data_IF_330882763983
#
_entry.id   IF_330882763983
#
_cell.length_a   1.000
_cell.length_b   1.000
_cell.length_c   1.000
_cell.angle_alpha   90.00
_cell.angle_beta   90.00
_cell.angle_gamma   90.00
#
_symmetry.space_group_name_H-M   'P 1'
#
loop_
_entity.id
_entity.type
_entity.pdbx_description
1 polymer ?
#
# COMPACT_ATOMS: atom_id res chain seq x y z
N UNK A 1 2.44 124.22 -55.63
CA UNK A 1 1.39 123.77 -54.64
C UNK A 1 1.23 123.31 -53.06
N UNK A 2 2.39 123.20 -52.38
CA UNK A 2 3.19 123.04 -51.15
C UNK A 2 2.82 124.42 -49.92
N UNK A 3 3.57 125.35 -50.77
CA UNK A 3 3.73 126.70 -49.56
C UNK A 3 2.14 127.32 -49.89
N UNK A 4 1.06 126.90 -50.95
CA UNK A 4 -0.65 127.59 -50.31
C UNK A 4 -0.96 127.03 -49.24
N UNK A 5 -0.95 125.66 -49.17
CA UNK A 5 -1.45 124.69 -47.74
C UNK A 5 -0.59 125.28 -46.83
N UNK A 6 0.52 125.26 -46.35
CA UNK A 6 1.23 125.53 -44.89
C UNK A 6 0.38 127.17 -44.98
N UNK A 7 0.42 128.07 -45.71
CA UNK A 7 -0.11 129.15 -45.38
C UNK A 7 -1.76 129.14 -44.54
N UNK A 8 -2.54 128.36 -45.14
CA UNK A 8 -3.78 128.02 -45.07
C UNK A 8 -3.41 127.27 -43.49
N UNK A 9 -2.85 126.64 -43.30
CA UNK A 9 -2.36 125.71 -41.64
C UNK A 9 -2.10 126.56 -40.86
N UNK A 10 -1.25 127.32 -41.33
CA UNK A 10 -0.56 128.39 -39.85
C UNK A 10 -1.79 129.77 -40.05
N UNK A 11 -2.83 129.81 -40.81
CA UNK A 11 -3.24 131.03 -40.30
C UNK A 11 -4.84 130.34 -39.79
N UNK A 12 -5.12 128.69 -39.87
CA UNK A 12 -6.19 128.46 -39.54
C UNK A 12 -6.03 127.83 -37.55
N UNK A 13 -4.46 127.60 -37.29
CA UNK A 13 -3.63 127.62 -36.19
C UNK A 13 -3.65 129.10 -35.56
N UNK A 14 -3.43 130.27 -35.94
CA UNK A 14 -3.46 131.46 -35.45
C UNK A 14 -4.64 131.80 -35.14
N UNK A 15 -6.22 131.49 -35.75
CA UNK A 15 -7.51 131.42 -35.69
C UNK A 15 -7.75 131.02 -35.00
N UNK A 16 -7.61 129.52 -34.29
CA UNK A 16 -7.88 128.52 -33.51
C UNK A 16 -7.29 129.10 -32.15
N UNK A 17 -6.40 130.09 -31.90
CA UNK A 17 -6.25 130.49 -30.67
C UNK A 17 -6.84 131.85 -30.06
N UNK A 18 -7.42 132.64 -31.32
CA UNK A 18 -8.43 133.74 -31.02
C UNK A 18 -9.94 132.87 -30.50
N UNK A 19 -10.60 131.57 -30.64
CA UNK A 19 -11.31 131.04 -30.62
C UNK A 19 -11.90 130.49 -29.29
N UNK A 20 -11.12 130.45 -28.33
CA UNK A 20 -10.95 129.77 -27.12
C UNK A 20 -10.93 131.17 -25.87
N UNK A 21 -10.81 132.34 -26.53
CA UNK A 21 -11.34 133.56 -25.70
C UNK A 21 -12.93 133.58 -25.27
N UNK A 22 -13.22 132.81 -24.63
CA UNK A 22 -14.96 132.70 -23.87
C UNK A 22 -14.44 133.95 -22.78
N UNK A 23 -15.12 134.88 -23.52
CA UNK A 23 -15.45 136.19 -22.09
C UNK A 23 -16.33 135.60 -21.06
N UNK A 24 -15.59 135.03 -20.06
CA UNK A 24 -16.41 134.75 -19.21
C UNK A 24 -17.26 135.98 -18.30
N UNK A 25 -18.35 135.87 -18.23
CA UNK A 25 -19.12 137.21 -17.63
C UNK A 25 -20.21 136.99 -17.68
N UNK A 26 -21.35 138.06 -16.68
CA UNK A 26 -22.85 138.05 -16.78
C UNK A 26 -23.88 138.57 -17.32
N UNK A 27 -24.34 138.51 -18.56
CA UNK A 27 -25.25 139.01 -18.80
C UNK A 27 -26.17 139.81 -17.95
N UNK A 28 -25.87 141.17 -18.46
CA UNK A 28 -26.72 142.49 -17.35
C UNK A 28 -27.18 143.54 -18.17
N UNK A 29 -28.85 143.57 -17.63
CA UNK A 29 -30.27 144.26 -18.84
C UNK A 29 -30.73 145.23 -17.86
N UNK A 30 -30.53 146.44 -17.52
CA UNK A 30 -31.40 147.23 -17.02
C UNK A 30 -32.23 148.42 -17.62
N UNK A 31 -33.50 149.06 -16.90
CA UNK A 31 -34.08 150.54 -17.83
C UNK A 31 -33.29 151.14 -16.78
N UNK A 32 -33.10 152.30 -17.45
CA UNK A 32 -32.42 153.13 -16.65
C UNK A 32 -33.70 154.55 -16.81
N UNK A 33 -34.17 154.67 -15.38
CA UNK A 33 -34.67 156.47 -15.05
C UNK A 33 -34.32 157.85 -15.05
N UNK A 34 -34.85 158.69 -15.90
CA UNK A 34 -34.13 160.02 -15.52
C UNK A 34 -34.00 160.37 -13.89
N UNK A 35 -33.26 160.63 -13.26
CA UNK A 35 -33.70 161.15 -11.66
C UNK A 35 -34.65 162.86 -11.53
N UNK A 36 -34.17 163.24 -12.28
CA UNK A 36 -35.28 164.71 -12.88
C UNK A 36 -36.46 164.82 -13.32
N UNK A 37 -37.57 165.16 -13.14
CA UNK A 37 -38.65 165.51 -13.67
C UNK A 37 -38.96 166.03 -14.93
N UNK A 38 -39.24 165.70 -15.50
CA UNK A 38 -39.44 166.42 -17.00
C UNK A 38 -40.85 167.29 -16.44
N UNK A 39 -40.23 168.46 -16.69
CA UNK A 39 -41.39 169.77 -16.64
C UNK A 39 -42.40 169.98 -17.91
N UNK A 40 -43.39 169.63 -17.85
CA UNK A 40 -44.41 169.70 -18.79
C UNK A 40 -45.32 170.73 -18.48
N UNK A 41 -45.97 171.93 -19.06
CA UNK A 41 -46.67 172.61 -19.04
C UNK A 41 -47.98 172.47 -17.95
N UNK A 42 -48.02 172.37 -16.58
CA UNK A 42 -49.10 172.54 -16.06
C UNK A 42 -48.93 170.92 -14.95
N UNK A 43 -47.74 169.92 -15.40
CA UNK A 43 -47.70 168.89 -13.97
C UNK A 43 -45.77 168.22 -14.71
N UNK A 44 -45.27 167.90 -13.64
CA UNK A 44 -43.80 167.28 -14.11
C UNK A 44 -43.68 165.71 -14.25
N UNK A 45 -43.44 165.35 -15.02
CA UNK A 45 -43.61 163.86 -15.47
C UNK A 45 -42.15 163.42 -14.70
N UNK A 46 -42.23 162.40 -13.57
CA UNK A 46 -41.46 161.82 -12.82
C UNK A 46 -41.47 160.55 -13.33
N UNK A 47 -39.68 159.97 -13.44
CA UNK A 47 -39.69 157.80 -13.62
C UNK A 47 -39.57 157.90 -15.31
N UNK A 48 -39.35 159.40 -16.41
CA UNK A 48 -39.16 158.73 -17.61
C UNK A 48 -38.03 157.75 -17.54
N UNK A 49 -38.15 157.19 -18.72
CA UNK A 49 -36.69 156.56 -19.14
C UNK A 49 -35.52 157.69 -19.79
N UNK A 50 -34.36 157.32 -19.07
CA UNK A 50 -33.15 158.03 -19.37
C UNK A 50 -32.42 157.60 -21.04
N UNK A 51 -33.56 158.50 -21.94
CA UNK A 51 -33.32 157.83 -23.60
C UNK A 51 -31.88 158.37 -24.07
N UNK A 52 -30.94 157.85 -24.77
CA UNK A 52 -29.94 158.46 -25.61
C UNK A 52 -29.08 159.33 -24.97
N UNK A 53 -28.38 159.26 -23.61
CA UNK A 53 -27.89 159.31 -23.04
C UNK A 53 -26.50 158.75 -22.42
N UNK A 54 -25.67 159.07 -22.53
CA UNK A 54 -24.04 158.88 -21.98
C UNK A 54 -24.56 158.60 -20.40
N UNK A 55 -23.97 157.32 -20.12
CA UNK A 55 -23.81 157.13 -18.48
C UNK A 55 -22.37 156.38 -18.30
N UNK A 56 -22.42 156.22 -17.17
CA UNK A 56 -21.03 155.09 -16.46
C UNK A 56 -22.15 154.60 -15.41
N UNK A 57 -21.27 153.35 -15.45
CA UNK A 57 -22.36 151.80 -15.19
C UNK A 57 -20.93 151.69 -14.05
N UNK A 58 -20.85 151.05 -12.99
CA UNK A 58 -19.51 150.22 -12.08
C UNK A 58 -20.74 149.38 -11.46
N UNK A 59 -20.20 147.99 -11.57
CA UNK A 59 -20.32 146.89 -11.06
C UNK A 59 -19.38 146.25 -9.82
N UNK A 60 -19.65 145.74 -8.71
CA UNK A 60 -19.19 144.99 -8.18
C UNK A 60 -20.09 144.13 -7.84
N UNK A 61 -18.57 143.03 -7.43
CA UNK A 61 -19.34 141.41 -6.97
C UNK A 61 -18.45 141.64 -5.18
N UNK A 62 -19.38 140.91 -4.59
CA UNK A 62 -18.65 140.68 -3.25
C UNK A 62 -18.80 139.33 -2.92
N UNK A 63 -18.76 138.30 -1.76
CA UNK A 63 -18.78 137.06 -0.99
C UNK A 63 -19.52 137.20 -0.70
N UNK A 64 -19.97 135.74 0.16
CA UNK A 64 -21.23 135.96 1.22
C UNK A 64 -20.75 136.51 2.75
N UNK A 65 -19.08 136.48 2.82
CA UNK A 65 -19.08 137.91 3.76
C UNK A 65 -18.70 138.74 3.35
N UNK A 66 -19.23 139.59 2.96
CA UNK A 66 -18.99 141.19 2.37
C UNK A 66 -18.03 141.42 2.09
N UNK A 67 -16.95 140.76 1.33
CA UNK A 67 -15.52 140.52 0.78
C UNK A 67 -15.83 141.06 -0.77
N UNK A 68 -15.24 142.19 -1.18
CA UNK A 68 -15.35 142.32 -2.78
C UNK A 68 -14.27 141.55 -3.49
N UNK A 69 -14.60 141.00 -4.67
CA UNK A 69 -14.06 139.68 -5.40
C UNK A 69 -13.68 140.13 -7.22
N UNK A 70 -14.68 141.75 -7.05
CA UNK A 70 -14.46 141.90 -8.38
C UNK A 70 -14.81 143.52 -8.79
N UNK A 71 -14.40 144.07 -9.36
CA UNK A 71 -15.31 145.54 -9.47
C UNK A 71 -14.74 146.21 -11.02
N UNK A 72 -15.44 146.51 -12.11
CA UNK A 72 -15.25 146.85 -13.11
C UNK A 72 -16.63 148.43 -13.58
N UNK A 73 -16.21 149.13 -14.76
CA UNK A 73 -17.12 150.07 -14.88
C UNK A 73 -17.17 150.02 -16.83
N UNK A 74 -18.59 150.52 -17.29
CA UNK A 74 -18.52 150.41 -18.22
C UNK A 74 -19.06 151.92 -18.79
N UNK A 75 -19.03 152.60 -19.72
CA UNK A 75 -18.73 154.23 -20.56
C UNK A 75 -20.26 153.51 -21.41
N UNK A 76 -21.32 153.56 -21.32
CA UNK A 76 -22.44 153.58 -22.22
C UNK A 76 -23.45 154.31 -22.97
N UNK A 77 -24.09 154.23 -23.72
CA UNK A 77 -25.27 155.46 -24.15
C UNK A 77 -26.77 153.98 -23.99
N UNK A 78 -27.32 154.46 -23.20
CA UNK A 78 -28.74 154.66 -22.58
C UNK A 78 -29.47 154.54 -24.29
N UNK A 79 -30.62 153.21 -24.89
CA UNK A 79 -31.47 153.43 -26.29
C UNK A 79 -32.59 154.37 -25.60
N UNK A 80 -33.32 153.95 -26.73
CA UNK A 80 -34.39 154.63 -26.77
C UNK A 80 -35.66 154.59 -26.25
N UNK A 81 -35.35 153.77 -25.20
CA UNK A 81 -36.12 153.29 -24.09
C UNK A 81 -35.57 153.26 -22.81
N UNK A 82 -34.14 153.82 -22.86
CA UNK A 82 -33.58 154.10 -21.26
C UNK A 82 -32.31 152.79 -21.18
N UNK A 83 -32.74 151.68 -22.04
CA UNK A 83 -32.11 150.47 -21.80
C UNK A 83 -30.65 150.47 -22.04
N UNK A 84 -30.15 149.59 -21.02
CA UNK A 84 -28.76 148.89 -20.96
C UNK A 84 -28.49 147.53 -20.78
N UNK A 85 -27.83 147.11 -22.63
CA UNK A 85 -27.51 145.92 -22.66
C UNK A 85 -25.54 145.88 -22.42
N UNK A 86 -25.72 144.37 -21.32
CA UNK A 86 -23.60 144.33 -21.59
C UNK A 86 -23.67 143.04 -20.94
N UNK A 87 -22.07 143.11 -20.83
CA UNK A 87 -21.30 141.85 -20.44
C UNK A 87 -20.70 142.44 -18.93
N UNK A 88 -21.16 142.02 -18.10
CA UNK A 88 -20.34 141.72 -16.62
C UNK A 88 -19.52 140.90 -16.77
N UNK A 89 -17.88 141.40 -16.22
CA UNK A 89 -16.31 140.98 -16.87
C UNK A 89 -16.15 141.05 -18.36
N UNK A 90 -16.66 141.99 -19.19
CA UNK A 90 -16.21 142.70 -19.94
C UNK A 90 -15.87 144.58 -20.11
N UNK A 91 -15.99 144.64 -18.74
CA UNK A 91 -15.78 146.01 -18.62
C UNK A 91 -14.10 146.63 -18.32
N UNK A 92 -14.36 147.77 -18.09
CA UNK A 92 -12.41 147.93 -17.42
C UNK A 92 -12.72 147.96 -16.26
N UNK A 93 -11.34 146.88 -15.70
CA UNK A 93 -11.87 146.27 -14.27
C UNK A 93 -10.51 147.58 -13.54
N UNK A 94 -11.18 147.83 -11.99
CA UNK A 94 -10.65 149.03 -11.41
C UNK A 94 -10.35 147.99 -9.70
N UNK A 95 -9.17 148.80 -9.03
CA UNK A 95 -9.20 148.27 -8.10
C UNK A 95 -7.66 146.98 -8.44
N UNK A 96 -7.73 146.52 -9.12
CA UNK A 96 -7.27 144.92 -9.76
C UNK A 96 -7.96 143.52 -9.56
N UNK A 97 -8.96 144.26 -9.69
CA UNK A 97 -9.90 142.91 -8.93
C UNK A 97 -11.45 142.35 -10.38
N UNK A 98 -10.57 141.71 -11.53
CA UNK A 98 -10.45 141.22 -12.74
C UNK A 98 -12.00 140.03 -12.18
N UNK A 99 -12.53 139.59 -13.32
CA UNK A 99 -13.83 138.64 -13.61
C UNK A 99 -13.17 137.33 -13.12
N UNK A 100 -11.87 136.77 -13.25
CA UNK A 100 -11.38 135.60 -12.83
C UNK A 100 -10.83 135.73 -11.60
N UNK A 101 -11.00 136.43 -10.56
CA UNK A 101 -10.29 136.74 -9.26
C UNK A 101 -11.88 135.89 -8.32
N UNK A 102 -13.14 136.10 -8.93
CA UNK A 102 -14.11 135.65 -8.28
C UNK A 102 -14.16 133.90 -7.77
N UNK A 103 -14.02 133.55 -6.70
CA UNK A 103 -14.08 132.10 -6.72
C UNK A 103 -15.28 131.23 -6.22
N UNK A 104 -15.83 130.93 -7.12
CA UNK A 104 -17.17 130.02 -7.46
C UNK A 104 -17.22 128.58 -6.64
N UNK A 105 -17.35 128.87 -5.32
CA UNK A 105 -17.20 127.64 -4.48
C UNK A 105 -18.56 127.24 -3.79
N UNK A 106 -19.36 127.74 -4.49
CA UNK A 106 -21.01 127.62 -4.31
C UNK A 106 -21.96 127.97 -3.03
N UNK A 107 -20.77 128.90 -2.80
CA UNK A 107 -21.23 129.72 -1.93
C UNK A 107 -22.43 131.07 -2.85
N UNK A 108 -23.30 131.74 -1.82
CA UNK A 108 -23.82 132.83 -2.92
C UNK A 108 -23.43 134.33 -2.97
N UNK A 109 -23.41 135.04 -3.94
CA UNK A 109 -22.16 136.04 -4.08
C UNK A 109 -23.12 137.34 -4.21
N UNK A 110 -23.04 138.71 -3.66
CA UNK A 110 -23.77 139.86 -4.25
C UNK A 110 -23.35 140.98 -5.19
N UNK A 111 -23.88 140.90 -5.91
CA UNK A 111 -23.91 142.34 -7.48
C UNK A 111 -24.64 143.12 -6.78
N UNK A 112 -23.45 144.50 -6.66
CA UNK A 112 -23.90 145.40 -6.83
C UNK A 112 -23.81 146.47 -7.96
N UNK A 113 -24.68 147.12 -8.52
CA UNK A 113 -24.49 148.24 -9.48
C UNK A 113 -24.66 149.51 -8.83
N UNK A 114 -23.67 150.55 -9.42
CA UNK A 114 -23.22 152.01 -9.38
C UNK A 114 -23.82 152.62 -10.53
N UNK A 115 -24.49 153.97 -11.06
CA UNK A 115 -24.60 154.71 -11.59
C UNK A 115 -24.25 156.09 -11.99
N UNK A 116 -23.34 156.69 -12.64
CA UNK A 116 -23.34 158.40 -12.96
C UNK A 116 -24.25 158.55 -14.12
N UNK A 117 -25.29 159.55 -13.86
CA UNK A 117 -26.53 159.82 -15.48
C UNK A 117 -25.53 160.81 -15.66
N UNK A 118 -24.76 161.28 -15.12
CA UNK A 118 -23.82 162.84 -16.15
C UNK A 118 -22.75 162.63 -16.36
N UNK A 119 -21.82 161.62 -16.30
CA UNK A 119 -20.44 161.49 -16.53
C UNK A 119 -19.32 162.22 -16.32
N UNK A 120 -19.89 162.67 -14.77
CA UNK A 120 -19.22 163.56 -13.74
C UNK A 120 -18.28 163.07 -12.55
N UNK A 121 -18.05 162.11 -12.49
CA UNK A 121 -18.10 160.78 -11.60
C UNK A 121 -18.66 160.88 -10.05
N UNK A 122 -20.32 160.98 -10.29
CA UNK A 122 -20.83 161.57 -8.89
C UNK A 122 -21.49 160.05 -9.10
N UNK A 123 -21.47 158.74 -8.66
CA UNK A 123 -22.17 157.41 -8.30
C UNK A 123 -22.44 157.55 -7.14
N UNK A 124 -24.13 157.04 -8.06
CA UNK A 124 -25.17 157.03 -7.02
C UNK A 124 -25.67 155.34 -6.93
N UNK A 125 -26.24 154.22 -6.19
CA UNK A 125 -26.50 152.92 -5.90
C UNK A 125 -27.81 152.65 -6.71
N UNK A 126 -27.44 151.99 -7.77
CA UNK A 126 -28.62 151.64 -8.81
C UNK A 126 -29.47 150.81 -8.18
N UNK A 127 -28.55 149.37 -8.20
CA UNK A 127 -29.12 147.96 -7.78
C UNK A 127 -28.48 147.16 -6.78
N UNK A 128 -28.68 146.17 -6.25
CA UNK A 128 -28.37 145.38 -5.25
C UNK A 128 -29.01 144.05 -5.80
N UNK A 129 -28.49 142.44 -6.11
CA UNK A 129 -28.87 141.37 -6.37
C UNK A 129 -27.84 140.56 -5.86
N UNK A 130 -28.70 139.27 -5.84
CA UNK A 130 -28.34 137.78 -5.21
C UNK A 130 -27.79 137.49 -6.39
N UNK A 131 -26.47 136.92 -6.48
CA UNK A 131 -25.92 136.04 -7.71
C UNK A 131 -26.08 134.38 -7.01
N UNK A 132 -26.74 133.65 -7.55
CA UNK A 132 -27.13 131.86 -6.74
C UNK A 132 -25.46 131.12 -7.58
N UNK A 133 -25.04 130.20 -6.87
CA UNK A 133 -24.05 128.81 -7.57
C UNK A 133 -24.79 128.32 -8.95
N UNK A 134 -23.87 128.03 -9.65
CA UNK A 134 -24.15 127.44 -11.15
C UNK A 134 -23.14 126.13 -11.09
N UNK A 135 -23.50 125.15 -11.55
CA UNK A 135 -22.71 124.20 -11.47
C UNK A 135 -21.04 124.08 -12.04
N UNK A 136 -20.35 123.67 -11.61
CA UNK A 136 -19.09 123.36 -12.20
C UNK A 136 -18.50 122.11 -12.36
N UNK A 137 -17.51 121.44 -13.21
CA UNK A 137 -17.28 120.08 -13.16
C UNK A 137 -15.62 119.58 -11.89
N UNK A 138 -15.52 118.15 -11.65
CA UNK A 138 -14.84 117.89 -10.84
C UNK A 138 -13.60 118.63 -10.97
N UNK A 139 -12.62 118.50 -9.86
CA UNK A 139 -11.20 118.83 -9.82
C UNK A 139 -10.47 117.62 -10.50
N UNK A 140 -9.18 117.84 -11.05
CA UNK A 140 -8.22 116.83 -11.50
C UNK A 140 -7.29 115.84 -10.64
N UNK A 141 -7.26 116.78 -9.39
CA UNK A 141 -6.58 115.98 -8.43
C UNK A 141 -7.32 114.65 -8.02
N UNK A 142 -9.01 114.58 -7.74
CA UNK A 142 -9.61 113.52 -7.51
C UNK A 142 -9.60 112.41 -8.66
N UNK A 143 -9.89 112.77 -10.04
CA UNK A 143 -9.77 111.55 -10.88
C UNK A 143 -7.71 111.00 -11.22
N UNK A 144 -6.88 111.78 -10.69
CA UNK A 144 -5.87 111.32 -10.18
C UNK A 144 -5.55 110.32 -9.34
N UNK A 145 -6.32 110.24 -8.29
CA UNK A 145 -6.18 109.52 -6.97
C UNK A 145 -7.07 108.41 -7.57
N UNK A 146 -8.27 108.70 -8.27
CA UNK A 146 -9.11 106.87 -8.54
C UNK A 146 -8.24 106.34 -9.91
N UNK A 147 -7.88 107.09 -10.71
CA UNK A 147 -6.89 106.02 -11.86
C UNK A 147 -5.96 105.43 -10.82
N UNK A 148 -5.26 105.81 -9.87
CA UNK A 148 -4.19 105.55 -9.30
C UNK A 148 -5.01 104.25 -8.55
N UNK A 149 -6.05 103.92 -7.95
CA UNK A 149 -6.82 102.48 -7.21
C UNK A 149 -7.02 101.88 -8.32
N UNK A 150 -7.37 102.45 -9.46
CA UNK A 150 -7.58 101.33 -10.46
C UNK A 150 -6.77 100.37 -10.71
N UNK A 151 -5.49 101.18 -11.19
CA UNK A 151 -4.22 100.66 -11.98
C UNK A 151 -3.82 99.86 -10.48
N UNK A 152 -4.09 99.98 -9.44
CA UNK A 152 -3.57 99.17 -8.25
C UNK A 152 -4.51 97.73 -7.91
N UNK A 153 -5.80 98.05 -8.59
CA UNK A 153 -6.56 96.81 -8.65
C UNK A 153 -6.33 96.12 -9.90
N UNK A 154 -5.77 96.58 -11.06
CA UNK A 154 -5.82 95.67 -12.53
C UNK A 154 -4.23 94.88 -11.69
N UNK A 155 -3.78 95.44 -11.44
CA UNK A 155 -2.33 94.50 -11.13
C UNK A 155 -2.29 93.57 -9.79
N UNK A 156 -3.11 93.57 -8.88
CA UNK A 156 -3.86 92.52 -8.10
C UNK A 156 -4.36 91.64 -8.76
N UNK A 157 -5.69 92.10 -9.62
CA UNK A 157 -6.35 90.69 -10.14
C UNK A 157 -5.39 90.05 -11.61
N UNK A 158 -4.65 91.17 -12.17
CA UNK A 158 -3.67 90.30 -12.64
C UNK A 158 -2.46 89.31 -12.02
N UNK A 159 -1.78 89.39 -10.71
CA UNK A 159 -1.55 88.74 -9.53
C UNK A 159 -1.99 87.73 -9.35
N UNK A 160 -3.44 87.71 -8.81
CA UNK A 160 -4.16 86.66 -8.17
C UNK A 160 -4.22 85.64 -9.58
N UNK A 161 -4.60 86.19 -10.95
CA UNK A 161 -4.97 85.69 -12.05
C UNK A 161 -3.82 84.41 -12.49
N UNK A 162 -2.80 85.05 -12.60
CA UNK A 162 -1.28 84.19 -12.73
C UNK A 162 -1.19 82.70 -11.63
N UNK A 163 -1.40 83.37 -10.41
CA UNK A 163 -1.38 82.52 -9.29
C UNK A 163 -2.40 81.52 -9.43
N UNK A 164 -3.29 81.72 -9.63
CA UNK A 164 -4.39 80.81 -10.38
C UNK A 164 -4.08 79.90 -10.68
N UNK A 165 -3.79 80.56 -12.12
CA UNK A 165 -3.31 79.60 -13.48
C UNK A 165 -1.91 78.94 -13.34
N UNK A 166 -1.26 79.38 -12.19
CA UNK A 166 -0.43 78.38 -11.91
C UNK A 166 -0.42 76.88 -11.42
N UNK A 167 -1.44 77.42 -9.76
CA UNK A 167 -2.20 76.24 -9.24
C UNK A 167 -2.87 75.42 -10.15
N UNK A 168 -3.51 75.86 -11.41
CA UNK A 168 -4.51 74.64 -11.72
C UNK A 168 -3.44 73.86 -12.54
N UNK A 169 -2.73 74.71 -13.58
CA UNK A 169 -1.52 74.05 -13.96
C UNK A 169 -1.06 72.81 -13.57
N UNK A 170 -0.63 73.10 -12.00
CA UNK A 170 0.20 72.05 -11.36
C UNK A 170 -0.72 71.18 -11.07
N UNK A 171 -1.95 71.39 -10.68
CA UNK A 171 -3.07 70.05 -10.37
C UNK A 171 -3.34 69.54 -11.68
N UNK A 172 -3.37 69.82 -12.65
CA UNK A 172 -3.29 69.24 -13.97
C UNK A 172 -2.00 68.54 -14.30
N UNK A 173 -1.09 68.64 -14.27
CA UNK A 173 0.07 67.72 -14.25
C UNK A 173 -0.10 66.86 -12.96
N UNK A 174 -0.56 67.04 -11.57
CA UNK A 174 -0.66 65.94 -10.81
C UNK A 174 -1.96 64.86 -11.00
N UNK A 175 -2.88 65.31 -11.31
CA UNK A 175 -3.73 64.48 -11.95
C UNK A 175 -3.23 63.35 -13.24
N UNK A 176 -2.60 64.27 -14.05
CA UNK A 176 -2.33 63.30 -15.28
C UNK A 176 -0.70 62.31 -14.76
N UNK A 177 -0.11 62.86 -13.62
CA UNK A 177 0.75 61.98 -12.92
C UNK A 177 0.17 61.00 -12.43
N UNK A 178 -0.88 61.17 -11.23
CA UNK A 178 -1.69 60.12 -10.86
C UNK A 178 -2.32 59.27 -12.03
N UNK A 179 -3.09 59.34 -13.10
CA UNK A 179 -3.22 58.84 -13.78
C UNK A 179 -2.49 57.56 -14.72
N UNK A 180 -1.38 58.06 -15.09
CA UNK A 180 0.04 57.38 -15.73
C UNK A 180 0.22 56.29 -14.45
N UNK A 181 0.78 56.72 -13.52
CA UNK A 181 1.24 55.80 -11.91
C UNK A 181 -0.03 55.03 -11.67
N UNK A 182 -1.34 55.41 -11.83
CA UNK A 182 -2.11 54.14 -11.56
C UNK A 182 -2.60 53.48 -12.95
N UNK A 183 -2.13 53.79 -13.92
CA UNK A 183 -2.19 52.85 -15.39
C UNK A 183 -1.07 52.10 -14.90
N UNK A 184 0.05 52.54 -14.68
CA UNK A 184 1.50 51.47 -14.45
C UNK A 184 1.42 50.22 -13.60
N UNK A 185 0.40 50.77 -12.14
CA UNK A 185 0.25 49.90 -10.98
C UNK A 185 -0.95 49.03 -11.77
N UNK A 186 -1.86 48.97 -12.28
CA UNK A 186 -2.95 47.99 -13.25
C UNK A 186 -2.42 46.98 -14.00
N UNK A 187 -0.99 47.99 -14.92
CA UNK A 187 -0.78 46.76 -16.31
C UNK A 187 0.37 45.70 -15.18
N UNK A 188 1.10 46.46 -13.74
CA UNK A 188 1.96 45.48 -13.35
C UNK A 188 0.87 43.77 -12.43
N UNK A 189 -0.08 44.92 -11.76
CA UNK A 189 -0.70 43.63 -11.13
C UNK A 189 -1.60 42.84 -12.54
N UNK A 190 -2.11 43.58 -13.48
CA UNK A 190 -2.59 42.08 -14.87
C UNK A 190 -1.46 41.19 -14.84
N UNK A 191 -0.50 41.84 -15.18
CA UNK A 191 1.21 41.47 -15.76
C UNK A 191 1.52 39.81 -14.21
N UNK A 192 1.54 39.89 -13.23
CA UNK A 192 1.08 39.17 -12.32
C UNK A 192 -0.14 38.20 -11.94
N UNK A 193 -1.59 38.54 -12.39
CA UNK A 193 -2.21 37.83 -12.43
C UNK A 193 -2.43 36.83 -13.52
N UNK A 194 -1.66 37.38 -14.63
CA UNK A 194 -1.45 36.48 -15.80
C UNK A 194 -0.47 35.23 -15.51
N UNK A 195 0.47 35.74 -15.04
CA UNK A 195 1.64 34.99 -14.82
C UNK A 195 1.29 33.73 -13.32
N UNK A 196 0.40 34.24 -12.58
CA UNK A 196 -0.21 33.41 -11.70
C UNK A 196 -0.62 32.41 -12.30
N UNK A 197 -1.92 32.50 -13.13
CA UNK A 197 -3.10 32.08 -14.12
C UNK A 197 -1.63 30.70 -14.95
N UNK A 198 -0.65 31.17 -15.55
CA UNK A 198 0.15 30.92 -16.06
C UNK A 198 0.93 29.42 -15.14
N UNK A 199 0.95 29.46 -13.84
CA UNK A 199 1.91 28.62 -13.09
C UNK A 199 0.62 27.60 -12.72
N UNK A 200 -0.75 28.49 -12.28
CA UNK A 200 -1.88 27.26 -12.11
C UNK A 200 -2.13 26.34 -13.03
N UNK A 201 -2.10 26.99 -14.53
CA UNK A 201 -2.25 25.99 -15.30
C UNK A 201 -1.35 24.96 -15.16
N UNK A 202 0.17 25.27 -15.55
CA UNK A 202 1.39 23.94 -15.51
C UNK A 202 1.57 23.49 -14.40
N UNK A 203 1.12 23.74 -13.40
CA UNK A 203 0.36 23.14 -12.02
C UNK A 203 0.10 21.98 -12.06
N UNK A 204 -1.57 22.41 -12.86
CA UNK A 204 -2.04 21.52 -13.45
C UNK A 204 -2.09 20.16 -13.88
N UNK A 205 -1.16 21.19 -15.18
CA UNK A 205 -0.81 19.70 -16.50
C UNK A 205 0.00 19.19 -15.37
N UNK A 206 1.50 19.26 -14.52
CA UNK A 206 1.93 18.77 -14.23
C UNK A 206 1.60 17.68 -13.58
N UNK A 207 0.44 17.93 -12.86
CA UNK A 207 0.12 16.83 -11.29
C UNK A 207 -1.21 15.84 -12.57
N UNK A 208 -1.69 16.23 -12.98
CA UNK A 208 -2.29 15.63 -14.37
C UNK A 208 -1.57 14.39 -15.36
N UNK A 209 -0.03 14.62 -15.46
CA UNK A 209 1.00 14.34 -16.02
C UNK A 209 1.21 13.22 -15.12
N UNK A 210 1.80 13.38 -13.85
CA UNK A 210 2.29 12.51 -12.31
C UNK A 210 1.26 11.73 -12.05
N UNK A 211 0.09 11.97 -12.21
CA UNK A 211 -1.07 10.97 -11.74
C UNK A 211 -1.16 9.78 -13.14
N UNK A 212 -1.30 10.28 -14.27
CA UNK A 212 -0.89 9.36 -14.97
C UNK A 212 -0.02 8.02 -14.84
N UNK A 213 1.28 8.74 -14.55
CA UNK A 213 2.30 7.88 -14.45
C UNK A 213 2.25 6.97 -13.10
N UNK A 214 1.90 7.70 -12.14
CA UNK A 214 1.49 6.65 -10.89
C UNK A 214 0.59 5.62 -11.03
N UNK A 215 -0.33 6.13 -11.81
CA UNK A 215 -1.36 5.05 -12.53
C UNK A 215 -1.06 3.92 -13.27
N UNK A 216 -0.10 4.42 -14.09
CA UNK A 216 0.53 2.93 -14.98
C UNK A 216 1.32 2.21 -13.93
N UNK A 217 2.08 2.72 -13.37
CA UNK A 217 2.79 1.97 -12.48
C UNK A 217 2.53 1.48 -11.60
N UNK A 218 0.92 1.37 -10.94
CA UNK A 218 0.07 0.82 -10.34
C UNK A 218 -0.77 -0.14 -10.91
N UNK A 219 -0.95 0.10 -12.25
CA UNK A 219 -1.84 -1.10 -13.23
C UNK A 219 -0.49 -1.98 -13.70
N UNK A 220 0.81 -1.61 -13.70
CA UNK A 220 2.14 -2.63 -14.20
C UNK A 220 1.65 -3.27 -12.82
N UNK A 221 2.26 -3.30 -11.87
CA UNK A 221 2.32 -3.91 -10.53
C UNK A 221 1.28 -4.58 -9.98
N UNK A 222 -0.04 -4.04 -10.46
CA UNK A 222 -1.20 -4.70 -10.27
C UNK A 222 -1.27 -6.36 -11.36
N UNK A 223 -0.58 -5.84 -12.32
CA UNK A 223 -0.82 -7.06 -13.40
C UNK A 223 0.42 -7.96 -13.10
N UNK A 224 1.63 -7.29 -12.54
CA UNK A 224 2.84 -8.21 -12.28
C UNK A 224 2.36 -9.12 -10.84
N UNK A 225 1.64 -8.65 -9.80
CA UNK A 225 0.66 -9.54 -8.84
C UNK A 225 0.31 -10.56 -9.00
N UNK A 226 -0.57 -10.12 -10.21
CA UNK A 226 -1.78 -11.43 -10.92
C UNK A 226 -0.54 -12.31 -11.80
N UNK A 227 0.11 -11.81 -12.32
CA UNK A 227 1.19 -13.14 -13.07
C UNK A 227 1.71 -14.02 -12.29
N UNK A 228 2.29 -13.42 -10.82
CA UNK A 228 3.43 -14.11 -10.09
C UNK A 228 2.22 -14.86 -8.86
N UNK A 229 1.00 -14.79 -9.00
CA UNK A 229 -0.36 -15.11 -8.57
C UNK A 229 -0.62 -16.70 -8.70
N UNK A 230 -1.04 -16.20 -10.66
CA UNK A 230 -0.51 -17.17 -11.47
C UNK A 230 0.17 -18.44 -11.40
N UNK A 231 1.44 -17.88 -11.50
CA UNK A 231 2.72 -18.82 -11.67
C UNK A 231 2.75 -19.56 -9.97
N UNK A 232 3.01 -18.92 -8.96
CA UNK A 232 2.64 -19.25 -7.65
C UNK A 232 1.45 -20.74 -8.00
N UNK A 233 0.25 -20.87 -8.26
CA UNK A 233 -1.09 -21.51 -8.10
C UNK A 233 -0.39 -22.63 -9.59
N UNK A 234 0.15 -22.49 -10.35
CA UNK A 234 1.38 -23.35 -11.20
C UNK A 234 2.02 -24.42 -10.95
N UNK A 235 2.73 -23.95 -9.40
CA UNK A 235 4.01 -24.09 -9.64
C UNK A 235 3.62 -25.63 -7.94
N UNK A 236 2.63 -24.54 -7.58
CA UNK A 236 1.67 -25.39 -5.78
C UNK A 236 1.00 -26.77 -6.75
N UNK A 237 0.15 -26.24 -7.91
CA UNK A 237 -0.41 -27.88 -8.39
C UNK A 237 0.61 -28.64 -9.14
N UNK A 238 1.83 -28.72 -9.81
CA UNK A 238 2.19 -29.35 -10.29
C UNK A 238 3.49 -30.00 -9.30
N UNK A 239 3.78 -29.28 -7.88
CA UNK A 239 4.54 -29.84 -6.79
C UNK A 239 3.11 -30.84 -5.95
N UNK A 240 2.20 -30.74 -6.02
CA UNK A 240 1.09 -31.79 -5.69
C UNK A 240 1.08 -32.55 -6.46
N UNK A 241 0.81 -32.65 -8.22
CA UNK A 241 0.44 -33.95 -8.81
C UNK A 241 1.89 -34.72 -8.83
N UNK A 242 3.43 -33.96 -8.11
CA UNK A 242 4.43 -35.00 -8.07
C UNK A 242 4.26 -35.70 -6.21
N UNK A 243 3.57 -35.10 -5.43
CA UNK A 243 3.50 -36.01 -4.35
C UNK A 243 2.00 -36.43 -4.36
N UNK A 244 1.31 -36.82 -4.92
CA UNK A 244 -0.05 -37.60 -5.21
C UNK A 244 0.93 -38.97 -5.90
N UNK A 245 1.55 -38.57 -7.05
CA UNK A 245 2.25 -39.83 -8.25
C UNK A 245 3.37 -40.51 -7.21
N UNK A 246 4.19 -39.35 -6.32
CA UNK A 246 4.85 -40.35 -5.17
C UNK A 246 4.17 -41.33 -3.98
N UNK A 247 3.23 -40.45 -3.27
CA UNK A 247 1.99 -41.50 -2.88
C UNK A 247 1.45 -42.72 -2.98
N UNK A 248 1.08 -42.73 -4.77
CA UNK A 248 0.88 -43.98 -5.64
C UNK A 248 1.44 -45.06 -5.70
N UNK A 249 3.31 -44.55 -5.49
CA UNK A 249 4.30 -45.26 -5.79
C UNK A 249 4.39 -46.18 -4.95
N UNK A 250 4.65 -45.34 -3.40
CA UNK A 250 4.67 -45.63 -1.85
C UNK A 250 3.76 -46.71 -2.22
N UNK A 251 2.04 -46.95 -2.28
CA UNK A 251 1.17 -47.55 -1.96
C UNK A 251 1.50 -48.71 -3.21
N UNK A 252 1.66 -48.44 -4.09
CA UNK A 252 2.18 -49.78 -4.84
C UNK A 252 3.45 -50.61 -4.53
N UNK A 253 4.37 -50.24 -3.90
CA UNK A 253 5.60 -50.74 -3.79
C UNK A 253 5.21 -51.73 -2.62
N UNK A 254 4.36 -50.83 -1.35
CA UNK A 254 3.43 -51.60 -0.39
C UNK A 254 3.16 -53.05 -0.71
N UNK A 255 1.91 -52.92 -1.74
CA UNK A 255 1.61 -53.60 -1.93
C UNK A 255 2.16 -54.87 -2.64
N UNK A 256 3.34 -54.46 -3.88
CA UNK A 256 4.78 -55.64 -4.20
C UNK A 256 5.07 -56.53 -2.99
N UNK A 257 5.44 -55.43 -2.09
CA UNK A 257 6.09 -56.15 -0.79
C UNK A 257 5.17 -57.62 -0.23
N UNK A 258 3.91 -56.81 0.22
CA UNK A 258 2.93 -57.91 0.94
C UNK A 258 2.40 -58.96 -0.41
N UNK A 259 2.17 -58.88 -1.49
CA UNK A 259 2.57 -59.99 -2.59
C UNK A 259 4.29 -61.01 -2.52
N UNK A 260 4.91 -60.48 -2.35
CA UNK A 260 5.61 -60.91 -2.15
C UNK A 260 6.48 -62.14 -1.20
N UNK A 261 5.63 -61.05 0.09
CA UNK A 261 5.82 -61.94 1.16
C UNK A 261 5.09 -62.97 1.67
N UNK A 262 3.77 -63.05 1.06
CA UNK A 262 2.77 -63.86 0.92
C UNK A 262 3.09 -65.15 -0.15
N UNK A 263 3.57 -64.98 -1.19
CA UNK A 263 4.77 -65.60 -2.13
C UNK A 263 5.15 -66.79 -1.49
N UNK A 264 6.10 -65.63 -0.46
CA UNK A 264 7.54 -66.41 -0.11
C UNK A 264 7.29 -67.13 1.17
N UNK A 265 5.85 -66.37 1.68
CA UNK A 265 5.10 -67.61 2.90
C UNK A 265 4.22 -69.20 2.47
N UNK A 266 4.05 -69.03 1.31
CA UNK A 266 3.13 -70.39 0.73
C UNK A 266 4.56 -71.23 0.22
N UNK A 267 5.31 -70.78 -0.63
CA UNK A 267 6.15 -71.20 -0.52
C UNK A 267 7.04 -72.47 0.83
N UNK A 268 7.41 -71.51 1.31
CA UNK A 268 8.23 -72.26 3.02
C UNK A 268 7.00 -72.96 3.71
N UNK A 269 5.80 -72.50 3.30
CA UNK A 269 4.18 -73.40 4.07
C UNK A 269 4.71 -74.84 2.97
N UNK A 270 4.53 -74.76 1.85
CA UNK A 270 4.61 -75.84 1.10
C UNK A 270 5.66 -76.70 0.87
N UNK A 271 7.25 -76.27 1.35
CA UNK A 271 8.06 -77.11 1.74
C UNK A 271 8.03 -77.70 3.09
N UNK A 272 7.37 -76.87 4.12
CA UNK A 272 7.21 -77.81 5.47
C UNK A 272 6.30 -78.92 5.07
N UNK A 273 5.50 -78.92 4.30
CA UNK A 273 3.99 -79.72 4.42
C UNK A 273 5.24 -81.04 3.36
N UNK A 274 5.61 -80.37 2.42
CA UNK A 274 6.78 -81.49 1.88
C UNK A 274 7.35 -82.53 2.29
N UNK A 275 8.32 -81.86 3.57
CA UNK A 275 9.35 -82.53 4.17
C UNK A 275 8.24 -83.37 5.48
N UNK A 276 7.64 -83.10 5.92
CA UNK A 276 6.48 -83.35 6.87
C UNK A 276 6.23 -85.05 6.09
N UNK A 277 5.43 -85.02 4.49
CA UNK A 277 5.02 -86.11 4.46
C UNK A 277 6.40 -86.89 3.73
N UNK A 278 7.59 -86.63 3.62
CA UNK A 278 8.93 -87.06 3.19
C UNK A 278 9.31 -87.76 4.63
N UNK A 279 8.80 -87.22 5.45
CA UNK A 279 9.12 -88.01 6.89
C UNK A 279 8.11 -88.73 7.41
N UNK A 280 6.98 -88.93 6.94
CA UNK A 280 6.28 -89.70 7.09
C UNK A 280 6.18 -90.83 6.40
N UNK A 281 6.13 -90.76 5.22
CA UNK A 281 6.88 -91.76 4.22
C UNK A 281 7.95 -92.80 4.61
N UNK A 282 8.50 -92.00 4.91
CA UNK A 282 10.60 -92.62 5.49
C UNK A 282 10.14 -93.69 6.78
N UNK A 283 9.03 -92.62 7.70
CA UNK A 283 8.32 -93.82 9.18
C UNK A 283 7.70 -95.05 8.90
N UNK A 284 6.72 -94.61 6.99
CA UNK A 284 6.15 -95.81 6.87
C UNK A 284 7.18 -97.27 6.34
N UNK A 285 7.94 -96.69 5.55
CA UNK A 285 8.97 -97.67 5.00
C UNK A 285 9.88 -98.06 6.11
N UNK A 286 10.34 -97.56 7.11
CA UNK A 286 11.00 -98.30 8.34
C UNK A 286 10.21 -99.21 9.08
N UNK A 287 8.93 -99.11 9.38
CA UNK A 287 7.93 -100.08 10.63
C UNK A 287 7.50 -101.07 9.31
N UNK A 288 7.54 -101.02 7.98
CA UNK A 288 7.25 -102.02 6.79
C UNK A 288 8.48 -102.60 6.77
N UNK A 289 9.48 -102.05 6.92
CA UNK A 289 10.96 -102.96 6.80
C UNK A 289 11.26 -103.90 8.53
N UNK A 290 10.85 -103.07 9.01
CA UNK A 290 11.46 -103.70 10.72
C UNK A 290 10.01 -104.94 11.18
N UNK A 291 8.43 -105.00 9.90
CA UNK A 291 7.66 -105.97 10.33
C UNK A 291 8.25 -107.12 9.22
N UNK A 292 8.95 -106.48 8.23
CA UNK A 292 9.01 -107.86 7.76
C UNK A 292 10.87 -108.71 8.08
N UNK A 293 11.59 -107.73 9.25
CA UNK A 293 12.96 -107.90 9.50
C UNK A 293 12.22 -109.09 10.73
N UNK A 294 10.83 -108.87 11.70
CA UNK A 294 10.25 -109.44 12.05
C UNK A 294 10.08 -110.64 12.18
N UNK A 295 8.92 -110.81 10.77
CA UNK A 295 8.26 -111.91 10.29
C UNK A 295 9.49 -112.96 9.77
N UNK A 296 10.97 -112.27 9.02
CA UNK A 296 12.22 -113.04 8.89
C UNK A 296 12.76 -113.66 10.46
N UNK A 297 12.42 -113.12 10.99
CA UNK A 297 12.92 -113.32 12.82
C UNK A 297 12.43 -114.60 13.40
N UNK A 298 10.92 -114.17 13.17
CA UNK A 298 10.11 -115.57 13.77
C UNK A 298 10.44 -116.60 12.35
N UNK A 299 10.23 -116.61 11.52
CA UNK A 299 10.76 -117.85 10.62
C UNK A 299 12.26 -118.00 10.59
N UNK A 300 13.20 -118.00 11.07
CA UNK A 300 14.35 -118.34 11.40
C UNK A 300 14.20 -119.11 12.53
N UNK A 301 13.27 -118.49 13.63
CA UNK A 301 13.08 -119.36 14.69
C UNK A 301 12.50 -120.31 14.58
N UNK A 302 11.39 -120.43 13.72
CA UNK A 302 10.53 -121.57 13.37
C UNK A 302 10.99 -122.87 12.97
N UNK A 303 12.25 -122.23 12.15
CA UNK A 303 13.13 -123.47 11.23
C UNK A 303 13.77 -124.21 12.50
N UNK A 304 14.59 -122.98 12.98
CA UNK A 304 15.46 -123.30 13.91
C UNK A 304 14.59 -125.10 15.08
N UNK A 305 13.83 -124.22 15.49
CA UNK A 305 12.63 -125.23 16.69
C UNK A 305 12.33 -126.78 15.89
N UNK A 306 11.71 -126.28 14.50
CA UNK A 306 11.99 -127.31 13.59
C UNK A 306 12.66 -128.35 13.35
N UNK A 307 14.02 -128.24 13.35
CA UNK A 307 15.25 -128.42 13.45
C UNK A 307 15.58 -129.05 14.71
N UNK A 308 15.51 -128.72 15.46
CA UNK A 308 15.47 -129.16 16.65
C UNK A 308 14.57 -130.21 17.14
N UNK A 309 13.20 -130.20 16.58
CA UNK A 309 12.30 -130.87 17.26
C UNK A 309 12.37 -132.39 15.45
N UNK A 310 13.27 -131.99 14.80
CA UNK A 310 13.75 -133.73 13.82
C UNK A 310 14.52 -134.07 14.00
N UNK A 311 15.98 -133.27 14.63
CA UNK A 311 16.99 -134.06 15.29
C UNK A 311 16.26 -134.87 16.76
N UNK A 312 15.45 -133.94 17.81
CA UNK A 312 14.70 -135.06 18.57
C UNK A 312 14.37 -136.81 18.77
N UNK A 313 13.95 -136.25 17.26
CA UNK A 313 12.78 -137.64 16.47
C UNK A 313 14.03 -138.36 16.25
N UNK A 314 14.69 -138.33 15.39
CA UNK A 314 16.01 -138.73 14.41
C UNK A 314 16.67 -139.48 16.05
N UNK A 315 17.01 -138.67 16.84
CA UNK A 315 17.60 -138.92 18.11
C UNK A 315 16.80 -140.26 19.18
N UNK A 316 15.52 -140.17 18.84
CA UNK A 316 14.50 -141.34 19.28
C UNK A 316 14.37 -142.38 18.80
N UNK A 317 14.29 -142.36 17.34
CA UNK A 317 14.14 -143.47 16.49
C UNK A 317 16.10 -144.56 17.03
N UNK A 318 16.95 -143.44 16.62
CA UNK A 318 18.65 -143.97 17.02
C UNK A 318 18.56 -144.38 18.73
N UNK A 319 17.79 -143.82 19.39
CA UNK A 319 17.74 -144.85 20.86
C UNK A 319 16.81 -146.19 20.69
N UNK A 320 15.99 -145.90 20.04
CA UNK A 320 15.01 -146.93 19.99
C UNK A 320 15.77 -148.57 19.21
N UNK A 321 16.35 -148.01 18.35
CA UNK A 321 16.98 -148.53 17.13
C UNK A 321 18.41 -149.19 17.64
N UNK A 322 18.64 -148.54 19.22
CA UNK A 322 19.84 -149.30 20.06
C UNK A 322 19.12 -149.76 21.09
N UNK A 323 17.87 -150.04 21.60
CA UNK A 323 17.63 -150.40 22.65
C UNK A 323 16.90 -151.87 21.85
N UNK A 324 16.80 -151.88 20.82
CA UNK A 324 15.90 -153.23 20.24
C UNK A 324 17.31 -153.56 19.40
N UNK A 325 18.77 -153.47 19.16
CA UNK A 325 19.82 -154.09 19.04
C UNK A 325 20.49 -154.41 20.42
N UNK A 326 20.29 -153.55 21.52
CA UNK A 326 20.46 -154.15 23.06
C UNK A 326 19.44 -155.78 23.20
N UNK A 327 18.70 -155.51 22.83
CA UNK A 327 17.49 -156.56 23.78
C UNK A 327 17.63 -158.01 22.53
N UNK A 328 17.94 -157.46 21.15
CA UNK A 328 18.35 -158.37 20.07
C UNK A 328 19.73 -159.21 20.70
N UNK A 329 20.68 -158.61 21.49
CA UNK A 329 22.23 -159.18 22.05
C UNK A 329 21.79 -159.91 23.45
N UNK A 330 20.89 -159.55 23.94
CA UNK A 330 20.54 -160.14 25.44
C UNK A 330 19.71 -161.01 25.31
N UNK A 331 18.83 -161.34 23.79
CA UNK A 331 18.17 -162.75 23.77
C UNK A 331 18.94 -163.31 23.06
N UNK A 332 20.57 -163.00 22.34
CA UNK A 332 21.32 -164.14 21.59
C UNK A 332 21.69 -164.73 22.55
N UNK A 333 22.27 -163.76 23.37
CA UNK A 333 22.96 -164.16 24.69
C UNK A 333 22.73 -165.12 25.45
N UNK A 334 21.40 -164.83 25.60
CA UNK A 334 20.83 -166.01 26.40
C UNK A 334 20.10 -166.81 25.79
N UNK A 335 20.00 -167.19 24.86
CA UNK A 335 19.97 -168.36 23.99
C UNK A 335 21.24 -169.30 24.22
N UNK A 336 22.75 -168.44 23.42
CA UNK A 336 23.70 -169.22 23.80
C UNK A 336 24.04 -169.50 24.97
N UNK A 337 23.82 -169.67 25.93
CA UNK A 337 23.97 -169.78 27.71
C UNK A 337 22.94 -170.81 27.47
N UNK A 338 21.81 -170.54 27.28
CA UNK A 338 20.94 -172.22 27.37
C UNK A 338 21.71 -172.82 26.45
N UNK A 339 21.69 -172.99 25.68
CA UNK A 339 22.71 -173.70 24.67
C UNK A 339 23.86 -174.56 25.09
N UNK A 340 24.85 -173.22 26.12
CA UNK A 340 25.72 -173.99 26.65
C UNK A 340 25.48 -175.10 28.21
N UNK A 341 24.30 -174.44 28.75
CA UNK A 341 23.68 -175.28 29.85
C UNK A 341 23.45 -176.66 29.25
N UNK A 342 22.48 -176.78 27.91
CA UNK A 342 21.91 -177.93 27.48
C UNK A 342 23.01 -178.97 27.30
N UNK A 343 24.52 -178.76 26.39
CA UNK A 343 25.47 -179.26 26.12
C UNK A 343 26.32 -179.58 27.51
N UNK A 344 26.25 -178.65 28.63
CA UNK A 344 27.09 -179.23 29.92
C UNK A 344 25.70 -180.17 30.48
N UNK A 345 24.70 -180.20 30.34
CA UNK A 345 23.73 -181.48 30.79
C UNK A 345 24.08 -182.62 30.11
N UNK A 346 23.59 -182.65 28.64
CA UNK A 346 24.15 -183.42 27.63
C UNK A 346 25.15 -184.50 28.23
N UNK A 347 26.56 -183.90 28.52
CA UNK A 347 27.60 -184.19 29.12
C UNK A 347 27.40 -184.99 30.38
N UNK A 348 26.96 -184.41 31.45
CA UNK A 348 26.59 -185.02 32.62
C UNK A 348 25.42 -186.16 32.25
N UNK A 349 24.93 -186.35 31.91
CA UNK A 349 23.85 -187.33 31.33
C UNK A 349 24.18 -188.63 30.69
N UNK A 350 25.34 -188.05 29.65
CA UNK A 350 26.47 -189.68 29.12
C UNK A 350 27.04 -190.00 30.37
N UNK A 351 27.43 -189.21 31.31
CA UNK A 351 28.40 -189.78 32.32
C UNK A 351 27.68 -190.42 33.09
N UNK A 352 26.48 -189.70 33.48
CA UNK A 352 25.64 -191.07 34.30
C UNK A 352 25.36 -192.52 33.57
N UNK A 353 25.01 -192.39 32.45
CA UNK A 353 24.87 -193.55 31.94
C UNK A 353 25.85 -194.58 31.52
N UNK A 354 27.34 -194.11 31.33
CA UNK A 354 28.67 -194.47 31.29
C UNK A 354 28.34 -194.93 32.64
N UNK A 355 28.41 -194.66 33.70
CA UNK A 355 28.64 -195.37 35.43
C UNK A 355 27.57 -196.36 35.66
N UNK A 356 26.55 -195.91 35.44
CA UNK A 356 25.05 -196.76 35.02
C UNK A 356 25.20 -198.23 34.61
N UNK A 357 25.65 -198.22 33.52
CA UNK A 357 26.28 -199.30 32.67
C UNK A 357 27.89 -199.98 33.35
N UNK A 358 28.62 -199.26 33.92
CA UNK A 358 29.63 -199.86 34.49
C UNK A 358 29.50 -200.53 35.80
N UNK A 359 28.73 -200.04 36.36
CA UNK A 359 27.92 -200.68 37.67
C UNK A 359 27.32 -201.77 37.37
N UNK A 360 26.84 -202.14 35.98
CA UNK A 360 25.67 -203.20 35.98
C UNK A 360 27.22 -204.43 35.38
N UNK A 361 28.14 -204.01 34.62
CA UNK A 361 29.24 -205.11 34.17
C UNK A 361 29.59 -205.57 35.64
N UNK A 362 30.08 -204.98 36.62
CA UNK A 362 30.84 -204.71 37.60
C UNK A 362 29.86 -205.85 38.51
N UNK A 363 28.88 -205.72 38.88
CA UNK A 363 27.79 -206.95 39.49
C UNK A 363 27.78 -208.05 38.30
N UNK A 364 27.47 -208.24 37.33
CA UNK A 364 27.88 -209.67 36.50
C UNK A 364 29.12 -210.06 36.49
N UNK A 365 30.17 -209.44 36.67
CA UNK A 365 31.32 -209.73 37.06
C UNK A 365 31.90 -210.89 38.23
N UNK A 366 31.06 -210.49 39.46
CA UNK A 366 31.02 -210.96 40.77
C UNK A 366 29.65 -211.86 40.62
N UNK A 367 29.09 -212.29 39.84
CA UNK A 367 28.21 -213.17 40.22
C UNK A 367 28.85 -214.38 39.18
N UNK A 368 29.85 -214.29 37.98
CA UNK A 368 30.26 -215.09 37.83
C UNK A 368 31.38 -216.03 38.49
N UNK A 369 32.13 -215.29 38.89
CA UNK A 369 33.57 -215.62 40.24
C UNK A 369 32.38 -216.58 41.74
N UNK A 370 31.19 -216.08 41.98
CA UNK A 370 30.89 -216.62 42.82
C UNK A 370 30.29 -218.07 42.53
N UNK A 371 29.93 -218.25 41.43
CA UNK A 371 29.42 -219.59 40.59
C UNK A 371 30.25 -220.56 40.42
N UNK A 372 31.42 -219.97 40.24
CA UNK A 372 32.81 -221.04 39.61
C UNK A 372 33.16 -221.43 41.14
N UNK A 373 33.01 -220.38 42.19
CA UNK A 373 33.62 -221.05 43.55
C UNK A 373 32.72 -222.31 43.91
N UNK A 374 30.86 -222.11 43.77
CA UNK A 374 30.20 -223.25 44.27
C UNK A 374 30.35 -224.46 43.48
N UNK A 375 30.88 -224.67 42.23
CA UNK A 375 31.34 -225.60 41.79
C UNK A 375 32.48 -226.31 42.21
N UNK A 376 33.25 -225.68 42.36
CA UNK A 376 34.48 -226.34 43.26
C UNK A 376 34.83 -226.75 44.67
N UNK A 377 33.55 -226.30 45.63
CA UNK A 377 33.17 -227.12 46.35
C UNK A 377 32.42 -228.12 46.41
N UNK A 378 31.25 -228.47 45.26
CA UNK A 378 30.94 -229.64 44.99
C UNK A 378 31.53 -230.90 44.77
N UNK A 379 32.42 -230.13 43.81
CA UNK A 379 33.63 -231.24 43.57
C UNK A 379 34.46 -232.16 44.36
N UNK A 380 34.23 -231.03 45.32
CA UNK A 380 35.37 -231.43 46.49
C UNK A 380 34.80 -232.70 47.22
N UNK A 381 33.95 -231.94 47.71
CA UNK A 381 32.89 -233.55 48.47
C UNK A 381 32.49 -234.53 47.62
N UNK A 382 32.40 -234.91 46.44
CA UNK A 382 32.36 -236.02 45.71
C UNK A 382 33.59 -236.66 45.84
N UNK A 383 34.87 -236.32 45.55
CA UNK A 383 35.94 -236.97 45.85
C UNK A 383 36.33 -237.34 46.96
N UNK A 384 35.88 -236.67 47.76
CA UNK A 384 35.63 -237.14 49.62
C UNK A 384 35.07 -238.53 49.61
N UNK A 385 33.39 -238.44 49.18
CA UNK A 385 33.11 -239.59 49.39
C UNK A 385 33.40 -241.51 48.53
N UNK A 386 33.86 -240.82 47.86
CA UNK A 386 34.46 -241.66 46.57
C UNK A 386 35.88 -242.28 47.32
N UNK A 387 36.67 -241.68 47.99
CA UNK A 387 37.59 -242.13 48.44
C UNK A 387 36.88 -243.15 49.67
N UNK A 388 36.64 -242.61 50.65
CA UNK A 388 35.41 -243.65 51.67
C UNK A 388 34.98 -244.28 50.91
N UNK A 389 34.44 -244.60 50.25
CA UNK A 389 34.30 -246.01 49.61
C UNK A 389 35.22 -247.16 49.49
N UNK A 390 36.43 -246.82 48.85
CA UNK A 390 37.45 -247.36 48.16
C UNK A 390 37.95 -247.93 49.41
N UNK A 391 37.97 -247.25 51.06
CA UNK A 391 38.74 -247.58 52.08
C UNK A 391 38.05 -248.84 52.82
N UNK A 392 36.41 -248.96 52.40
CA UNK A 392 35.32 -249.60 52.79
C UNK A 392 35.29 -250.97 51.87
N UNK A 393 35.84 -250.69 50.75
CA UNK A 393 35.66 -251.90 49.87
C UNK A 393 36.82 -252.67 50.09
N UNK A 394 38.29 -252.49 50.65
CA UNK A 394 39.59 -252.87 50.65
C UNK A 394 39.60 -253.31 52.01
N UNK A 395 38.78 -252.70 53.21
CA UNK A 395 38.59 -253.62 54.75
C UNK A 395 37.72 -254.82 54.46
N UNK A 396 37.09 -255.15 53.47
CA UNK A 396 35.61 -256.00 53.48
C UNK A 396 37.11 -257.18 52.89
N UNK A 397 37.55 -257.06 51.24
CA UNK A 397 38.19 -257.97 51.15
C UNK A 397 39.25 -258.87 51.64
N UNK A 398 39.83 -257.96 52.87
CA UNK A 398 41.10 -259.16 53.73
C UNK A 398 40.35 -259.71 54.71
N UNK A 399 38.61 -259.21 54.93
CA UNK A 399 38.46 -260.01 56.16
C UNK A 399 37.83 -261.54 55.25
N UNK A 400 38.15 -262.11 53.90
CA UNK A 400 37.78 -262.97 53.55
C UNK A 400 38.88 -264.06 53.19
N UNK A 401 39.92 -263.68 53.74
CA UNK A 401 41.70 -264.68 52.95
C UNK A 401 42.58 -265.12 54.50
N UNK A 402 42.06 -265.21 55.18
CA UNK A 402 42.64 -265.71 56.41
C UNK A 402 41.65 -266.82 57.81
N UNK A 403 40.61 -267.92 57.15
CA UNK A 403 40.57 -269.45 57.21
C UNK A 403 40.95 -269.49 56.14
#
# INVERSE_FOLDING_TARGET
MIMRNLLTTTILCLTATVALSQTAGINYQAIILDPQAQELPGFNSENNPLVNKVIDLRFYIFNNEGVQEFSEYHNVITDRYGMVNLLIGSGDPFEMMEFSNIVWDGTSKTLEVYIDFNGDGEYVMLSTQILSYLPHPLDSSILDSIQADIDINEADSDAVDAMIQEAIDDNTAADIAESEAGTTADNALQGAIDANTANDIAESEAGTAADVDLQASIDANTADDVAESISGAEADAALQAFIDANGIADEDESVAGDLADAALQAAIDANAEADEDESEAGTQVDIALQDAIDVNTANDEAESDAGDMADALIQADVDANEADSDFADLTMQAALDANAIADEQESIDGAAADNALMSAIDANTAADLSESIAGAETDANIQADVDANEVASVAADLNIQAD
#
